data_IF_075026428766
#
_entry.id   IF_075026428766
#
_cell.length_a   1.000
_cell.length_b   1.000
_cell.length_c   1.000
_cell.angle_alpha   90.00
_cell.angle_beta   90.00
_cell.angle_gamma   90.00
#
_symmetry.space_group_name_H-M   'P 1'
#
loop_
_entity.id
_entity.type
_entity.pdbx_description
1 polymer ?
#
# COMPACT_ATOMS: atom_id res chain seq x y z
N UNK A 1 11.98 -15.14 -30.08
CA UNK A 1 12.11 -14.81 -28.75
C UNK A 1 10.76 -14.12 -28.48
N UNK A 2 9.88 -14.85 -27.95
CA UNK A 2 8.16 -14.16 -27.75
C UNK A 2 8.47 -13.15 -26.36
N UNK A 3 8.97 -11.84 -26.78
CA UNK A 3 9.74 -10.82 -25.41
C UNK A 3 8.47 -10.35 -24.92
N UNK A 4 8.04 -10.83 -24.00
CA UNK A 4 6.98 -10.63 -23.23
C UNK A 4 7.48 -8.81 -22.45
N UNK A 5 8.47 -8.48 -22.62
CA UNK A 5 8.91 -7.06 -21.82
C UNK A 5 9.31 -6.50 -22.40
N UNK A 6 9.44 -5.07 -21.93
CA UNK A 6 10.16 -3.63 -22.48
C UNK A 6 11.69 -3.61 -22.33
N UNK A 7 12.52 -4.38 -23.06
CA UNK A 7 14.20 -4.65 -22.93
C UNK A 7 14.78 -3.62 -23.51
N UNK A 8 15.30 -3.59 -22.75
CA UNK A 8 16.44 -2.22 -23.09
C UNK A 8 17.71 -3.02 -23.06
N UNK A 9 18.74 -3.15 -23.88
CA UNK A 9 19.65 -3.74 -24.15
C UNK A 9 20.40 -3.53 -24.97
N UNK A 10 21.82 -3.46 -25.03
CA UNK A 10 22.64 -3.01 -25.93
C UNK A 10 23.30 -4.30 -26.53
N UNK A 11 22.79 -4.42 -28.23
CA UNK A 11 23.07 -5.42 -28.73
C UNK A 11 24.14 -5.69 -29.09
N UNK A 12 24.98 -7.03 -29.84
CA UNK A 12 26.24 -6.91 -30.90
C UNK A 12 26.40 -5.91 -31.80
N UNK A 13 25.60 -5.14 -32.10
CA UNK A 13 25.64 -3.70 -33.29
C UNK A 13 26.01 -2.66 -32.24
N UNK A 14 25.89 -2.84 -31.15
CA UNK A 14 26.38 -1.66 -30.29
C UNK A 14 25.73 -0.62 -30.48
N UNK A 15 24.26 -1.17 -30.73
CA UNK A 15 23.36 -0.23 -30.33
C UNK A 15 22.03 -0.77 -29.04
N UNK A 16 21.65 0.42 -28.27
CA UNK A 16 20.67 0.19 -27.26
C UNK A 16 19.48 -0.24 -27.90
N UNK A 17 18.83 -0.95 -28.18
CA UNK A 17 17.37 -1.58 -28.38
C UNK A 17 16.45 -1.33 -27.21
N UNK A 18 15.31 -1.00 -27.28
CA UNK A 18 13.94 -1.20 -26.62
C UNK A 18 13.08 -1.89 -27.29
N UNK A 19 13.17 -3.25 -27.20
CA UNK A 19 12.14 -4.14 -27.23
C UNK A 19 10.86 -3.52 -26.85
N UNK A 20 9.58 -3.83 -27.25
CA UNK A 20 8.21 -3.48 -26.43
C UNK A 20 8.18 -4.43 -25.98
N UNK A 21 7.48 -4.86 -24.85
CA UNK A 21 6.45 -6.16 -24.29
C UNK A 21 5.64 -6.71 -25.23
N UNK A 22 5.45 -7.50 -25.26
CA UNK A 22 4.40 -8.09 -26.42
C UNK A 22 3.48 -8.74 -24.95
N UNK A 23 2.07 -8.35 -25.39
CA UNK A 23 0.79 -7.85 -24.38
C UNK A 23 0.84 -9.65 -24.31
N UNK A 24 0.32 -9.72 -23.55
CA UNK A 24 0.43 -11.31 -22.60
C UNK A 24 -1.27 -11.49 -22.63
N UNK A 25 -1.73 -12.39 -23.96
CA UNK A 25 -3.04 -12.85 -23.98
C UNK A 25 -3.46 -13.84 -22.56
N UNK A 26 -4.31 -13.92 -21.70
CA UNK A 26 -5.42 -15.25 -20.76
C UNK A 26 -6.28 -15.45 -21.66
N UNK A 27 -6.57 -16.48 -21.88
CA UNK A 27 -8.13 -17.08 -22.41
C UNK A 27 -8.55 -17.97 -21.10
N UNK A 28 -10.07 -17.94 -20.83
CA UNK A 28 -10.73 -18.72 -20.37
C UNK A 28 -12.38 -19.10 -20.67
N UNK A 29 -12.18 -20.15 -20.69
CA UNK A 29 -13.39 -21.12 -20.96
C UNK A 29 -14.51 -20.84 -20.08
N UNK A 30 -15.58 -20.65 -20.78
CA UNK A 30 -16.97 -21.01 -19.91
C UNK A 30 -17.10 -21.92 -19.10
N UNK A 31 -17.98 -21.73 -18.35
CA UNK A 31 -18.37 -22.97 -17.15
C UNK A 31 -19.74 -23.52 -16.99
N UNK A 32 -20.88 -23.22 -17.91
CA UNK A 32 -22.10 -23.13 -17.82
C UNK A 32 -22.79 -22.84 -18.90
N UNK A 33 -23.83 -22.98 -19.43
CA UNK A 33 -25.20 -22.52 -20.66
C UNK A 33 -26.27 -22.29 -20.00
N UNK A 34 -26.79 -21.65 -20.75
CA UNK A 34 -28.76 -21.52 -20.92
C UNK A 34 -28.97 -21.63 -22.20
N UNK A 35 -29.81 -22.40 -22.63
CA UNK A 35 -30.59 -22.53 -23.46
C UNK A 35 -32.43 -22.40 -23.22
N UNK A 36 -32.50 -20.74 -23.76
CA UNK A 36 -33.56 -20.30 -23.17
C UNK A 36 -35.54 -21.20 -23.96
N UNK A 37 -34.62 -21.50 -25.61
CA UNK A 37 -35.70 -22.29 -26.01
C UNK A 37 -35.48 -23.48 -26.58
N UNK A 38 -33.96 -23.88 -25.97
CA UNK A 38 -34.21 -25.98 -25.97
C UNK A 38 -33.75 -26.27 -27.78
N UNK A 39 -33.36 -24.58 -28.36
CA UNK A 39 -32.85 -25.16 -29.93
C UNK A 39 -31.58 -25.73 -30.13
N UNK A 40 -30.79 -25.31 -29.30
CA UNK A 40 -29.48 -25.96 -29.14
C UNK A 40 -29.48 -26.91 -29.04
N UNK A 41 -28.31 -27.90 -29.37
CA UNK A 41 -28.15 -29.51 -28.71
C UNK A 41 -26.27 -29.23 -28.88
N UNK A 42 -26.47 -30.55 -27.89
CA UNK A 42 -25.11 -30.78 -27.17
C UNK A 42 -24.39 -29.39 -26.61
N UNK A 43 -24.79 -28.53 -25.72
CA UNK A 43 -24.71 -27.48 -26.08
C UNK A 43 -23.30 -27.20 -24.60
N UNK A 44 -22.60 -28.19 -23.51
CA UNK A 44 -21.50 -28.72 -23.33
C UNK A 44 -20.24 -28.37 -24.27
N UNK A 45 -20.52 -28.76 -25.20
CA UNK A 45 -19.61 -29.05 -26.59
C UNK A 45 -19.26 -27.71 -26.65
N UNK A 46 -20.06 -26.19 -26.38
CA UNK A 46 -19.02 -25.34 -26.92
C UNK A 46 -17.84 -24.87 -25.89
N UNK A 47 -17.73 -25.37 -24.92
CA UNK A 47 -16.85 -25.10 -24.23
C UNK A 47 -16.29 -26.37 -23.32
N UNK A 48 -15.85 -27.50 -23.88
CA UNK A 48 -15.20 -28.47 -23.72
C UNK A 48 -13.60 -28.69 -23.49
N UNK A 49 -13.11 -27.01 -24.06
CA UNK A 49 -11.42 -27.36 -24.86
C UNK A 49 -11.33 -28.32 -25.57
N UNK A 50 -12.07 -28.89 -26.65
CA UNK A 50 -12.21 -29.95 -27.27
C UNK A 50 -12.67 -29.35 -28.77
N UNK A 51 -11.82 -28.98 -29.65
CA UNK A 51 -12.51 -28.80 -31.08
C UNK A 51 -13.25 -29.24 -32.23
N UNK A 52 -12.60 -30.66 -31.42
CA UNK A 52 -13.62 -31.51 -32.09
C UNK A 52 -14.80 -32.25 -32.24
N UNK A 53 -15.34 -31.59 -31.03
CA UNK A 53 -16.65 -31.52 -30.54
C UNK A 53 -17.55 -30.02 -30.85
N UNK A 54 -18.58 -30.34 -31.12
CA UNK A 54 -19.99 -29.02 -31.12
C UNK A 54 -20.73 -28.82 -30.86
N UNK A 55 -21.44 -27.92 -30.15
CA UNK A 55 -23.10 -27.65 -29.52
C UNK A 55 -23.60 -27.08 -31.17
N UNK A 56 -25.04 -26.99 -31.84
CA UNK A 56 -25.21 -27.09 -32.89
C UNK A 56 -26.97 -26.87 -33.01
N UNK A 57 -27.41 -25.98 -33.47
CA UNK A 57 -28.21 -25.21 -33.37
C UNK A 57 -28.82 -24.97 -35.52
N UNK A 58 -30.03 -25.63 -35.94
CA UNK A 58 -30.81 -25.31 -37.20
C UNK A 58 -31.19 -24.00 -37.62
N UNK A 59 -30.34 -23.52 -39.07
CA UNK A 59 -30.03 -21.92 -38.80
C UNK A 59 -31.35 -21.84 -40.28
N UNK A 60 -31.98 -20.44 -40.00
CA UNK A 60 -33.04 -20.08 -40.90
C UNK A 60 -32.93 -18.96 -41.31
N UNK A 61 -33.40 -18.28 -42.38
CA UNK A 61 -33.22 -17.08 -42.83
C UNK A 61 -33.39 -15.94 -41.78
N UNK A 62 -34.40 -16.02 -40.71
CA UNK A 62 -34.32 -14.82 -39.20
C UNK A 62 -33.49 -15.71 -39.04
N UNK A 63 -32.91 -14.66 -37.77
CA UNK A 63 -31.99 -14.87 -36.60
C UNK A 63 -32.77 -16.09 -35.94
N UNK A 64 -31.98 -17.10 -35.45
CA UNK A 64 -32.07 -18.06 -34.53
C UNK A 64 -32.22 -17.55 -33.37
N UNK A 65 -32.58 -18.63 -32.35
CA UNK A 65 -32.30 -18.52 -30.68
C UNK A 65 -31.02 -18.62 -30.11
N UNK A 66 -30.68 -17.72 -29.27
CA UNK A 66 -29.39 -17.54 -28.63
C UNK A 66 -28.72 -18.82 -27.95
N UNK A 67 -27.75 -19.01 -27.83
CA UNK A 67 -26.91 -19.57 -27.12
C UNK A 67 -26.19 -18.88 -25.80
N UNK A 68 -26.44 -18.95 -24.17
CA UNK A 68 -26.18 -18.47 -23.43
C UNK A 68 -25.46 -19.13 -23.07
N UNK A 69 -23.81 -18.59 -23.19
CA UNK A 69 -22.96 -19.39 -21.97
C UNK A 69 -22.18 -18.75 -20.66
N UNK A 70 -22.59 -19.32 -19.68
CA UNK A 70 -21.76 -18.49 -18.48
C UNK A 70 -20.32 -18.81 -17.87
N UNK A 71 -20.21 -17.52 -17.56
CA UNK A 71 -18.46 -17.24 -16.75
C UNK A 71 -18.66 -16.88 -15.31
N UNK A 72 -17.75 -17.24 -14.35
CA UNK A 72 -17.39 -16.25 -13.07
C UNK A 72 -16.87 -14.69 -13.53
N UNK A 73 -17.80 -13.71 -12.81
CA UNK A 73 -17.53 -12.53 -13.27
C UNK A 73 -15.89 -12.26 -13.73
N UNK A 74 -15.91 -11.96 -14.82
CA UNK A 74 -14.30 -11.62 -15.38
C UNK A 74 -14.17 -10.15 -15.54
N UNK A 75 -12.76 -9.29 -15.80
CA UNK A 75 -12.56 -8.10 -16.65
C UNK A 75 -12.09 -8.89 -18.30
N UNK A 76 -12.79 -8.52 -19.49
CA UNK A 76 -12.77 -9.42 -20.68
C UNK A 76 -12.72 -7.79 -21.77
N UNK A 77 -11.53 -8.21 -22.55
CA UNK A 77 -11.94 -7.28 -23.23
C UNK A 77 -11.30 -7.71 -24.90
N UNK A 78 -11.54 -9.34 -25.12
CA UNK A 78 -11.66 -9.72 -26.28
C UNK A 78 -12.09 -11.08 -26.06
N UNK A 79 -12.86 -11.54 -27.31
CA UNK A 79 -13.69 -12.93 -27.20
C UNK A 79 -12.95 -13.70 -28.32
N UNK A 80 -12.82 -15.04 -28.15
CA UNK A 80 -12.73 -15.66 -29.39
C UNK A 80 -13.42 -17.01 -29.49
N UNK A 81 -14.05 -17.50 -30.73
CA UNK A 81 -14.81 -18.42 -31.06
C UNK A 81 -14.30 -19.34 -32.39
N UNK A 82 -14.69 -20.31 -32.25
CA UNK A 82 -14.65 -21.33 -33.04
C UNK A 82 -15.98 -22.31 -33.93
N UNK A 83 -16.23 -21.89 -35.20
CA UNK A 83 -17.81 -22.01 -35.09
C UNK A 83 -17.19 -22.71 -36.62
N UNK A 84 -18.54 -23.27 -37.17
CA UNK A 84 -18.32 -24.13 -38.56
C UNK A 84 -20.00 -24.17 -38.88
N UNK A 85 -19.85 -23.86 -40.19
CA UNK A 85 -21.28 -24.75 -40.44
C UNK A 85 -21.37 -26.12 -41.30
N UNK A 86 -22.47 -26.48 -41.63
CA UNK A 86 -22.48 -28.22 -42.24
C UNK A 86 -22.49 -27.54 -43.51
N UNK A 87 -21.37 -28.29 -44.12
CA UNK A 87 -21.03 -28.22 -45.50
C UNK A 87 -20.15 -26.78 -45.96
N UNK A 88 -19.92 -26.03 -44.88
CA UNK A 88 -18.76 -24.94 -44.85
C UNK A 88 -18.79 -23.87 -45.98
N UNK A 89 -20.56 -23.47 -45.76
CA UNK A 89 -20.69 -22.40 -46.50
C UNK A 89 -21.21 -21.37 -45.92
N UNK A 90 -20.39 -20.11 -46.32
CA UNK A 90 -20.04 -18.81 -46.02
C UNK A 90 -21.18 -17.78 -45.88
N UNK A 91 -22.61 -18.64 -45.98
CA UNK A 91 -23.95 -17.74 -46.48
C UNK A 91 -24.82 -17.92 -44.77
N UNK A 92 -23.77 -17.41 -44.01
CA UNK A 92 -24.03 -17.39 -42.33
C UNK A 92 -23.99 -16.07 -41.72
N UNK A 93 -25.03 -15.48 -40.86
CA UNK A 93 -23.98 -14.46 -40.45
C UNK A 93 -24.04 -14.96 -38.94
N UNK A 94 -23.39 -13.99 -37.78
CA UNK A 94 -23.46 -14.34 -36.69
C UNK A 94 -23.63 -12.90 -35.86
N UNK A 95 -24.50 -13.35 -34.67
CA UNK A 95 -24.58 -11.94 -33.72
C UNK A 95 -24.22 -12.43 -32.40
N UNK A 96 -23.06 -11.82 -31.96
CA UNK A 96 -22.51 -12.21 -30.32
C UNK A 96 -22.52 -10.76 -29.15
N UNK A 97 -23.20 -10.83 -28.69
CA UNK A 97 -23.62 -10.18 -27.20
C UNK A 97 -22.82 -10.62 -26.21
N UNK A 98 -22.66 -9.71 -25.07
CA UNK A 98 -21.84 -10.10 -23.80
C UNK A 98 -22.94 -8.87 -22.72
N UNK A 99 -23.10 -9.84 -21.54
CA UNK A 99 -24.10 -9.40 -20.52
C UNK A 99 -22.79 -8.57 -19.59
N UNK A 100 -23.23 -7.07 -19.58
CA UNK A 100 -22.38 -6.51 -18.32
C UNK A 100 -23.13 -6.60 -17.25
N UNK A 101 -22.62 -7.42 -15.68
CA UNK A 101 -23.53 -7.24 -14.61
C UNK A 101 -23.76 -5.51 -13.77
N UNK A 102 -22.47 -4.76 -13.84
CA UNK A 102 -22.92 -3.48 -13.88
C UNK A 102 -23.64 -2.71 -14.38
N UNK A 103 -24.46 -2.82 -15.27
CA UNK A 103 -25.68 -2.29 -16.17
C UNK A 103 -26.93 -2.86 -16.31
N UNK A 104 -26.60 -4.06 -16.02
CA UNK A 104 -27.65 -5.29 -16.03
C UNK A 104 -28.17 -5.63 -17.12
N UNK A 105 -26.97 -5.30 -18.26
CA UNK A 105 -27.79 -5.18 -19.96
C UNK A 105 -27.15 -5.82 -20.91
N UNK A 106 -27.25 -6.50 -21.81
CA UNK A 106 -26.67 -7.26 -23.11
C UNK A 106 -25.89 -5.56 -24.04
N UNK A 107 -25.07 -6.37 -24.38
CA UNK A 107 -24.24 -4.83 -25.44
C UNK A 107 -23.29 -6.24 -26.58
N UNK A 108 -23.95 -5.59 -27.84
CA UNK A 108 -23.62 -6.58 -28.92
C UNK A 108 -21.96 -5.99 -29.38
N UNK A 109 -21.11 -6.67 -29.43
CA UNK A 109 -19.58 -6.81 -29.33
C UNK A 109 -19.34 -7.09 -31.11
N UNK A 110 -20.11 -7.97 -31.37
CA UNK A 110 -20.21 -8.26 -33.23
C UNK A 110 -21.29 -8.69 -33.94
N UNK A 111 -21.67 -8.56 -34.86
CA UNK A 111 -22.27 -8.87 -35.86
C UNK A 111 -21.81 -8.90 -37.27
N UNK A 112 -22.09 -10.07 -38.38
CA UNK A 112 -21.59 -9.64 -39.31
C UNK A 112 -21.56 -11.48 -40.05
N UNK A 113 -20.87 -11.38 -41.15
CA UNK A 113 -20.46 -12.56 -41.78
C UNK A 113 -19.58 -13.59 -41.09
N UNK A 114 -19.84 -14.67 -41.42
CA UNK A 114 -18.87 -15.89 -40.85
C UNK A 114 -17.70 -15.99 -41.72
N UNK A 115 -16.59 -15.17 -40.86
CA UNK A 115 -15.10 -15.30 -42.28
C UNK A 115 -14.42 -16.38 -41.17
N UNK A 116 -13.65 -17.34 -41.78
CA UNK A 116 -12.22 -17.89 -41.24
C UNK A 116 -12.71 -19.23 -40.38
N UNK A 117 -13.85 -20.11 -41.11
CA UNK A 117 -14.67 -21.22 -40.71
C UNK A 117 -13.18 -22.44 -40.40
N UNK A 118 -13.52 -23.28 -39.30
CA UNK A 118 -12.23 -24.09 -39.05
C UNK A 118 -11.69 -23.17 -38.08
N UNK A 119 -11.14 -22.01 -37.48
CA UNK A 119 -10.21 -21.90 -36.80
C UNK A 119 -10.65 -20.59 -35.91
N UNK A 120 -9.73 -20.19 -34.68
CA UNK A 120 -10.39 -19.64 -33.81
C UNK A 120 -10.31 -17.97 -34.25
N UNK A 121 -11.62 -17.47 -34.47
CA UNK A 121 -11.60 -15.93 -35.15
C UNK A 121 -12.01 -15.10 -33.56
N UNK A 122 -11.17 -14.00 -33.40
CA UNK A 122 -10.99 -12.94 -32.73
C UNK A 122 -11.66 -11.78 -32.69
N UNK A 123 -12.52 -11.13 -31.63
CA UNK A 123 -13.17 -9.96 -31.49
C UNK A 123 -12.21 -9.10 -30.43
N UNK A 124 -11.99 -8.57 -30.09
CA UNK A 124 -11.83 -7.64 -29.53
C UNK A 124 -13.31 -6.32 -29.42
N UNK A 125 -13.33 -5.69 -28.16
CA UNK A 125 -14.33 -4.89 -27.47
C UNK A 125 -13.88 -4.01 -26.11
N UNK A 126 -14.68 -3.40 -25.77
CA UNK A 126 -14.54 -2.22 -24.82
C UNK A 126 -14.37 -2.93 -23.18
N UNK A 127 -12.92 -3.16 -22.67
CA UNK A 127 -13.26 -3.53 -21.58
C UNK A 127 -13.85 -3.57 -20.36
N UNK A 128 -14.17 -4.62 -19.78
CA UNK A 128 -15.25 -4.57 -18.89
C UNK A 128 -15.60 -5.68 -18.14
N UNK A 129 -16.38 -5.69 -16.70
CA UNK A 129 -16.97 -7.22 -16.22
C UNK A 129 -18.03 -7.69 -17.05
N UNK A 130 -17.83 -9.23 -17.18
CA UNK A 130 -18.49 -9.87 -18.25
C UNK A 130 -18.74 -11.26 -17.31
N UNK A 131 -20.19 -11.50 -16.98
CA UNK A 131 -20.65 -12.58 -16.54
C UNK A 131 -21.15 -14.29 -17.73
N UNK A 132 -21.48 -13.19 -18.44
CA UNK A 132 -22.02 -14.27 -19.96
C UNK A 132 -21.98 -13.71 -21.07
N UNK A 133 -22.02 -14.75 -21.80
CA UNK A 133 -22.27 -14.18 -23.72
C UNK A 133 -23.80 -14.72 -24.30
N UNK A 134 -23.74 -14.10 -24.66
CA UNK A 134 -24.87 -14.84 -26.13
C UNK A 134 -24.92 -14.91 -27.31
N UNK A 135 -24.82 -16.05 -27.96
CA UNK A 135 -24.33 -16.06 -29.49
C UNK A 135 -25.45 -16.90 -30.52
N UNK A 136 -26.16 -16.05 -31.60
CA UNK A 136 -26.63 -16.77 -32.45
C UNK A 136 -26.11 -16.42 -33.58
N UNK A 137 -27.28 -17.12 -34.78
CA UNK A 137 -26.63 -16.68 -35.87
C UNK A 137 -28.31 -16.87 -37.15
N UNK A 138 -27.92 -16.45 -38.15
CA UNK A 138 -28.85 -16.50 -39.61
C UNK A 138 -28.56 -17.46 -40.71
N UNK A 139 -29.07 -18.05 -41.17
CA UNK A 139 -28.81 -18.08 -42.74
C UNK A 139 -29.10 -16.91 -43.59
N UNK A 140 -27.66 -16.90 -45.05
CA UNK A 140 -27.92 -16.15 -45.58
C UNK A 140 -28.14 -16.70 -47.46
N UNK A 141 -27.78 -18.22 -47.19
CA UNK A 141 -27.73 -18.97 -48.48
C UNK A 141 -29.26 -19.36 -48.45
N UNK A 142 -30.10 -18.72 -47.63
CA UNK A 142 -32.09 -18.90 -48.09
C UNK A 142 -32.70 -20.33 -48.00
N UNK A 143 -31.69 -21.60 -47.43
CA UNK A 143 -32.03 -23.11 -47.07
C UNK A 143 -31.49 -22.86 -45.71
N UNK A 144 -32.63 -23.83 -44.75
CA UNK A 144 -32.46 -24.47 -43.67
C UNK A 144 -30.69 -24.95 -43.71
N UNK A 145 -29.78 -24.68 -42.73
CA UNK A 145 -28.59 -25.35 -42.50
C UNK A 145 -28.05 -25.47 -40.95
N UNK A 146 -27.31 -26.45 -40.50
CA UNK A 146 -26.71 -25.71 -39.19
C UNK A 146 -25.60 -25.48 -39.21
N UNK A 147 -25.96 -24.44 -38.18
CA UNK A 147 -24.58 -23.80 -37.07
C UNK A 147 -23.86 -25.04 -36.37
N UNK A 148 -22.61 -24.97 -35.92
CA UNK A 148 -21.62 -25.37 -34.83
C UNK A 148 -20.57 -24.32 -33.94
N UNK A 149 -20.98 -24.48 -33.05
CA UNK A 149 -20.34 -23.78 -32.01
C UNK A 149 -19.30 -24.80 -31.54
N UNK A 150 -18.13 -24.75 -31.54
CA UNK A 150 -16.91 -26.04 -30.97
C UNK A 150 -16.09 -25.23 -29.70
N UNK A 151 -15.92 -23.93 -29.98
CA UNK A 151 -15.11 -23.65 -28.83
C UNK A 151 -15.20 -21.82 -28.57
N UNK A 152 -15.65 -21.79 -27.16
CA UNK A 152 -15.57 -20.23 -27.23
C UNK A 152 -15.03 -19.60 -25.70
N UNK A 153 -14.04 -18.40 -25.80
CA UNK A 153 -13.46 -18.21 -24.86
C UNK A 153 -13.47 -16.64 -24.38
N UNK A 154 -12.86 -16.57 -23.23
CA UNK A 154 -12.97 -14.91 -22.71
C UNK A 154 -11.28 -14.31 -22.99
N UNK A 155 -11.31 -13.54 -23.73
CA UNK A 155 -9.06 -13.28 -23.33
C UNK A 155 -9.87 -11.37 -22.40
N UNK A 156 -8.44 -11.57 -21.61
CA UNK A 156 -8.05 -10.32 -21.46
C UNK A 156 -6.41 -10.17 -22.05
N UNK A 157 -6.64 -8.50 -22.14
CA UNK A 157 -4.95 -8.49 -22.82
C UNK A 157 -4.49 -7.94 -21.35
N UNK A 158 -3.37 -8.28 -20.71
CA UNK A 158 -2.75 -7.88 -20.09
C UNK A 158 -0.87 -6.69 -19.80
N UNK A 159 -1.22 -5.62 -19.66
CA UNK A 159 -0.31 -4.16 -20.07
C UNK A 159 1.05 -5.06 -20.43
N UNK A 160 1.35 -6.12 -18.68
CA UNK A 160 2.40 -6.33 -18.52
C UNK A 160 2.48 -7.66 -18.15
N UNK A 161 2.69 -8.57 -18.33
CA UNK A 161 2.85 -10.42 -17.67
C UNK A 161 4.08 -10.96 -17.18
N UNK A 162 4.14 -11.20 -15.87
CA UNK A 162 5.85 -11.35 -15.47
C UNK A 162 5.61 -13.16 -14.79
N UNK A 163 6.74 -13.78 -15.51
CA UNK A 163 6.52 -14.91 -15.78
C UNK A 163 8.20 -15.47 -14.90
N UNK A 164 8.06 -16.83 -14.33
CA UNK A 164 9.30 -17.32 -13.64
C UNK A 164 9.73 -18.33 -14.60
N UNK A 165 10.93 -18.59 -14.21
CA UNK A 165 11.61 -19.87 -15.41
C UNK A 165 10.83 -20.94 -15.04
N UNK A 166 10.48 -21.35 -16.44
CA UNK A 166 9.73 -23.04 -16.58
C UNK A 166 10.57 -23.49 -17.54
N UNK A 167 10.57 -25.27 -17.05
CA UNK A 167 11.15 -26.25 -18.25
C UNK A 167 11.11 -25.43 -19.85
N UNK A 168 10.12 -24.71 -19.85
CA UNK A 168 9.47 -24.17 -21.71
C UNK A 168 10.41 -23.13 -21.77
N UNK A 169 10.77 -22.23 -20.37
CA UNK A 169 11.02 -20.89 -20.59
C UNK A 169 12.37 -20.72 -19.69
N UNK A 170 13.40 -21.11 -19.94
CA UNK A 170 14.34 -21.81 -18.47
C UNK A 170 15.09 -20.14 -17.92
N UNK A 171 14.83 -19.37 -18.84
CA UNK A 171 15.94 -17.73 -18.89
C UNK A 171 14.51 -16.63 -18.22
N UNK A 172 13.65 -16.81 -17.26
CA UNK A 172 12.42 -16.42 -17.14
C UNK A 172 13.13 -16.08 -16.24
N UNK A 173 12.26 -15.23 -14.96
CA UNK A 173 13.54 -14.91 -13.45
C UNK A 173 12.62 -15.31 -11.90
N UNK A 174 13.85 -15.96 -11.27
CA UNK A 174 13.23 -16.65 -10.33
C UNK A 174 12.48 -15.45 -9.29
N UNK A 175 11.72 -15.18 -9.36
CA UNK A 175 11.01 -13.69 -8.43
C UNK A 175 10.80 -14.42 -6.91
N UNK A 176 10.73 -15.54 -6.22
CA UNK A 176 10.12 -15.59 -5.16
C UNK A 176 11.42 -16.74 -4.66
N UNK A 177 11.42 -15.95 -2.92
CA UNK A 177 11.80 -16.69 -2.18
C UNK A 177 10.54 -16.93 -1.28
N UNK A 178 9.72 -17.57 -1.13
CA UNK A 178 8.28 -17.43 -0.51
C UNK A 178 8.46 -18.21 0.76
N UNK A 179 8.55 -17.10 1.84
CA UNK A 179 7.67 -17.49 2.94
C UNK A 179 6.13 -17.32 3.39
N UNK A 180 5.77 -18.15 3.01
CA UNK A 180 4.17 -17.92 3.72
C UNK A 180 4.01 -17.84 4.58
N UNK A 181 3.42 -16.96 5.01
CA UNK A 181 3.20 -16.70 6.38
C UNK A 181 1.74 -16.12 6.40
N UNK A 182 0.48 -16.82 5.93
CA UNK A 182 -0.53 -16.38 5.99
C UNK A 182 -0.76 -15.18 7.16
N UNK A 183 -1.43 -13.56 6.46
CA UNK A 183 -0.89 -12.21 6.84
C UNK A 183 -1.99 -12.26 8.08
N UNK A 184 -1.87 -11.79 9.32
CA UNK A 184 -2.78 -11.11 10.13
C UNK A 184 -3.24 -9.55 9.83
N UNK A 185 -4.45 -9.55 8.80
CA UNK A 185 -5.29 -8.19 8.99
C UNK A 185 -5.20 -6.95 10.39
N UNK A 186 -4.37 -6.41 10.44
CA UNK A 186 -4.54 -5.66 11.68
C UNK A 186 -4.89 -4.31 11.45
N UNK A 187 -5.94 -3.32 12.42
CA UNK A 187 -7.13 -4.31 12.98
C UNK A 187 -8.20 -5.24 11.47
N UNK A 188 -8.21 -6.29 12.34
CA UNK A 188 -8.84 -7.27 11.33
C UNK A 188 -10.58 -7.57 11.20
N UNK A 189 -11.03 -6.16 12.35
CA UNK A 189 -12.18 -5.89 12.39
C UNK A 189 -12.58 -4.25 12.62
N UNK A 190 -13.85 -3.71 12.08
CA UNK A 190 -13.77 -2.53 12.15
C UNK A 190 -15.49 -2.55 12.38
N UNK A 191 -15.82 -1.67 13.38
CA UNK A 191 -17.30 -1.20 14.17
C UNK A 191 -17.20 0.13 13.86
N UNK A 192 -18.05 0.87 13.20
CA UNK A 192 -18.61 2.24 13.20
C UNK A 192 -20.22 2.56 13.57
N UNK A 193 -20.25 3.06 14.51
CA UNK A 193 -21.22 3.68 15.38
C UNK A 193 -21.45 5.38 15.03
N UNK A 194 -22.58 6.03 14.68
CA UNK A 194 -23.36 6.88 14.68
C UNK A 194 -23.15 7.83 15.82
N UNK A 195 -22.66 9.47 15.69
CA UNK A 195 -22.06 9.84 17.02
C UNK A 195 -23.89 10.29 17.88
N UNK A 196 -23.67 10.35 19.30
CA UNK A 196 -25.23 10.75 19.84
C UNK A 196 -25.27 11.98 19.80
N UNK A 197 -24.78 12.73 18.72
CA UNK A 197 -25.47 13.78 18.63
C UNK A 197 -26.53 14.20 17.45
N UNK A 198 -26.33 13.22 16.41
CA UNK A 198 -27.15 12.38 15.15
C UNK A 198 -28.29 12.17 15.20
N UNK A 199 -28.93 11.90 16.24
CA UNK A 199 -30.63 11.79 16.79
C UNK A 199 -30.86 10.51 16.17
N UNK A 200 -30.14 9.68 16.16
CA UNK A 200 -30.19 8.07 15.46
C UNK A 200 -28.98 7.56 16.29
N UNK A 201 -29.38 6.12 16.38
CA UNK A 201 -28.45 5.15 16.84
C UNK A 201 -28.09 3.96 15.91
N UNK A 202 -27.48 4.31 14.90
CA UNK A 202 -26.93 3.98 13.54
C UNK A 202 -25.46 2.43 13.83
N UNK A 203 -25.52 1.56 13.54
CA UNK A 203 -24.43 0.57 13.66
C UNK A 203 -23.89 -0.06 12.65
N UNK A 204 -22.74 -0.40 12.32
CA UNK A 204 -22.01 -1.35 11.14
C UNK A 204 -20.79 -1.66 11.48
N UNK A 205 -20.17 -3.03 10.71
CA UNK A 205 -19.65 -3.59 11.32
C UNK A 205 -18.87 -4.73 10.13
N UNK A 206 -16.91 -4.67 9.86
CA UNK A 206 -16.94 -5.59 8.66
C UNK A 206 -16.03 -6.25 9.38
N UNK A 207 -15.49 -7.77 9.23
CA UNK A 207 -14.58 -8.54 9.66
C UNK A 207 -13.73 -9.16 8.63
N UNK A 208 -12.49 -9.26 8.68
CA UNK A 208 -11.74 -10.22 8.16
C UNK A 208 -12.07 -11.74 7.76
N UNK A 209 -11.97 -12.86 7.00
CA UNK A 209 -13.07 -14.28 6.94
C UNK A 209 -11.74 -14.49 8.04
N UNK A 210 -10.18 -14.15 8.53
CA UNK A 210 -10.16 -15.31 9.66
C UNK A 210 -9.68 -14.60 10.69
N UNK A 211 -10.49 -13.72 11.13
CA UNK A 211 -10.43 -12.53 12.38
C UNK A 211 -10.67 -13.49 13.36
N UNK A 212 -11.82 -14.45 13.49
CA UNK A 212 -12.30 -15.20 14.32
C UNK A 212 -11.67 -16.28 15.14
N UNK A 213 -10.72 -16.91 13.59
CA UNK A 213 -9.44 -17.91 14.10
C UNK A 213 -8.01 -17.66 14.15
N UNK A 214 -7.87 -15.63 14.52
CA UNK A 214 -6.42 -15.58 15.16
C UNK A 214 -6.76 -15.98 17.19
N UNK A 215 -5.72 -16.35 17.06
CA UNK A 215 -5.55 -15.51 19.00
C UNK A 215 -6.17 -14.24 19.54
N UNK A 216 -6.41 -14.12 20.75
CA UNK A 216 -6.92 -13.23 21.39
C UNK A 216 -6.27 -11.99 21.06
N UNK A 217 -4.57 -11.79 21.17
CA UNK A 217 -4.14 -10.98 21.14
C UNK A 217 -3.81 -10.36 19.88
N UNK A 218 -4.10 -11.22 18.84
CA UNK A 218 -4.29 -10.58 17.28
C UNK A 218 -5.40 -9.98 16.95
N UNK A 219 -6.59 -10.52 18.07
CA UNK A 219 -8.24 -10.10 17.45
C UNK A 219 -8.60 -8.49 17.98
N UNK A 220 -7.78 -7.59 16.98
CA UNK A 220 -7.35 -6.11 17.45
C UNK A 220 -8.80 -5.83 16.50
N UNK A 221 -9.52 -5.00 17.50
CA UNK A 221 -10.81 -4.18 16.75
C UNK A 221 -10.03 -2.73 16.89
N UNK A 222 -10.90 -1.95 15.54
CA UNK A 222 -11.38 -0.60 16.15
C UNK A 222 -12.65 0.05 15.82
N UNK A 223 -12.90 0.98 16.57
CA UNK A 223 -14.15 1.09 16.98
C UNK A 223 -14.65 3.09 16.51
N UNK A 224 -15.17 3.24 15.23
CA UNK A 224 -15.11 4.49 14.96
C UNK A 224 -16.65 5.21 15.32
N UNK A 225 -16.69 6.50 16.07
CA UNK A 225 -17.82 7.13 15.94
C UNK A 225 -17.99 8.32 14.68
N UNK A 226 -18.92 8.21 13.40
CA UNK A 226 -19.08 9.09 12.89
C UNK A 226 -20.41 9.59 12.47
N UNK A 227 -20.57 10.29 12.00
CA UNK A 227 -21.91 10.53 11.08
C UNK A 227 -22.67 10.02 10.37
N UNK A 228 -23.20 9.46 10.79
CA UNK A 228 -24.07 8.00 9.38
C UNK A 228 -25.68 8.55 9.65
N UNK A 229 -26.55 7.96 8.66
CA UNK A 229 -27.92 7.93 7.94
C UNK A 229 -28.23 7.31 8.17
N UNK A 230 -27.16 5.92 8.42
CA UNK A 230 -28.25 4.55 8.35
C UNK A 230 -27.01 3.35 8.67
N UNK A 231 -27.73 2.01 9.08
CA UNK A 231 -26.82 1.01 9.55
C UNK A 231 -26.21 0.52 7.83
N UNK A 232 -26.65 1.05 6.66
CA UNK A 232 -26.07 0.31 5.58
C UNK A 232 -25.27 0.96 5.21
N UNK A 233 -25.05 2.17 5.58
CA UNK A 233 -23.69 3.72 5.45
C UNK A 233 -22.56 3.30 6.17
N UNK A 234 -22.97 2.89 7.50
CA UNK A 234 -22.24 2.78 8.57
C UNK A 234 -21.46 1.12 8.35
N UNK A 235 -21.92 0.03 7.82
CA UNK A 235 -21.71 -1.09 7.39
C UNK A 235 -20.74 -0.77 5.83
N UNK A 236 -21.01 0.06 5.02
CA UNK A 236 -20.22 0.34 3.86
C UNK A 236 -18.74 1.08 4.17
N UNK A 237 -18.89 1.77 5.04
CA UNK A 237 -17.94 2.53 5.82
C UNK A 237 -17.13 1.75 6.33
N UNK A 238 -17.48 0.77 6.88
CA UNK A 238 -16.83 -0.35 7.71
C UNK A 238 -16.46 -0.86 6.96
N UNK A 239 -16.61 -2.09 5.96
CA UNK A 239 -16.17 -2.29 5.07
C UNK A 239 -15.20 -1.67 4.28
N UNK A 240 -15.22 -0.70 3.90
CA UNK A 240 -14.36 0.03 3.20
C UNK A 240 -12.89 0.76 3.96
N UNK A 241 -13.09 0.86 5.07
CA UNK A 241 -11.91 0.70 5.96
C UNK A 241 -11.38 -0.90 6.59
N UNK A 242 -11.98 -2.22 6.06
CA UNK A 242 -11.40 -3.07 6.65
C UNK A 242 -10.91 -3.23 5.15
N UNK A 243 -11.09 -2.71 3.69
CA UNK A 243 -10.25 -3.14 3.13
C UNK A 243 -9.00 -2.90 2.48
N UNK A 244 -9.37 -1.40 3.19
CA UNK A 244 -7.86 -0.69 3.20
C UNK A 244 -6.47 -0.91 4.00
N UNK A 245 -7.43 -1.75 5.48
CA UNK A 245 -6.49 -2.70 6.54
C UNK A 245 -5.90 -3.87 5.28
N UNK A 246 -7.29 -4.54 4.91
CA UNK A 246 -6.64 -5.99 3.90
C UNK A 246 -5.61 -5.49 2.79
N UNK A 247 -6.17 -4.27 1.89
CA UNK A 247 -4.87 -4.34 0.95
C UNK A 247 -2.80 -3.22 1.68
N UNK A 248 -3.15 -2.73 2.68
CA UNK A 248 -2.29 -2.27 4.11
C UNK A 248 -1.48 -3.40 4.38
N UNK A 249 -2.04 -4.84 4.75
CA UNK A 249 -1.56 -5.92 5.32
C UNK A 249 -0.97 -6.95 4.03
N UNK A 250 -1.42 -6.63 2.45
CA UNK A 250 -0.61 -7.09 1.79
C UNK A 250 0.41 -6.48 1.70
N UNK A 251 1.73 -6.92 2.01
CA UNK A 251 2.92 -6.84 2.33
C UNK A 251 3.19 -7.84 0.69
N UNK A 252 4.47 -7.67 0.53
CA UNK A 252 5.74 -8.51 -0.93
C UNK A 252 6.22 -7.87 -1.55
N UNK A 253 7.03 -8.06 -2.49
CA UNK A 253 7.85 -7.06 -3.05
C UNK A 253 8.81 -7.97 -4.23
N UNK A 254 8.65 -7.26 -5.29
CA UNK A 254 10.09 -8.51 -6.07
C UNK A 254 10.55 -7.44 -7.20
N UNK A 255 11.76 -7.88 -7.53
CA UNK A 255 12.47 -7.04 -8.37
C UNK A 255 12.27 -7.63 -9.63
N UNK A 256 12.07 -6.67 -10.33
CA UNK A 256 11.93 -7.28 -12.02
C UNK A 256 12.73 -6.52 -13.17
N UNK A 257 13.48 -6.89 -14.06
CA UNK A 257 13.61 -5.78 -15.06
C UNK A 257 12.89 -4.23 -15.21
N UNK A 258 13.78 -3.56 -15.30
CA UNK A 258 12.70 -1.89 -15.00
C UNK A 258 12.02 -1.68 -16.16
N UNK A 259 10.43 -1.64 -16.02
CA UNK A 259 9.28 -1.04 -16.40
C UNK A 259 9.09 0.01 -16.07
N UNK A 260 9.24 1.13 -16.88
CA UNK A 260 9.66 2.12 -17.07
C UNK A 260 7.70 3.15 -17.60
N UNK A 261 6.95 2.11 -17.62
CA UNK A 261 5.45 2.20 -17.21
C UNK A 261 5.04 2.01 -16.46
N UNK A 262 5.39 1.21 -15.23
CA UNK A 262 4.50 1.02 -13.87
C UNK A 262 4.58 1.94 -13.20
N UNK A 263 3.21 2.59 -12.60
CA UNK A 263 3.49 3.47 -11.51
C UNK A 263 2.53 3.21 -10.51
N UNK A 264 3.05 3.81 -9.34
CA UNK A 264 2.42 3.97 -7.99
C UNK A 264 0.68 3.53 -8.37
N UNK A 265 -0.01 2.41 -7.54
CA UNK A 265 -1.33 2.32 -7.71
C UNK A 265 -1.75 1.48 -9.03
N UNK A 266 -1.04 0.96 -10.00
CA UNK A 266 -0.86 -0.32 -11.23
C UNK A 266 -1.55 -1.41 -10.38
N UNK A 267 -2.84 -1.78 -10.92
CA UNK A 267 -3.28 -3.30 -10.32
C UNK A 267 -2.11 -4.20 -11.34
N UNK A 268 -1.26 -5.17 -10.38
CA UNK A 268 -0.67 -6.08 -10.91
C UNK A 268 -0.63 -7.67 -10.98
N UNK A 269 -0.53 -7.89 -11.47
CA UNK A 269 -0.83 -9.45 -11.32
C UNK A 269 1.21 -10.64 -11.63
N UNK A 270 1.37 -11.04 -10.27
CA UNK A 270 2.33 -12.24 -10.52
C UNK A 270 2.26 -13.35 -10.19
N UNK A 271 2.84 -14.37 -11.64
CA UNK A 271 2.32 -15.81 -11.49
C UNK A 271 3.74 -16.59 -10.81
N UNK A 272 3.73 -17.10 -10.22
CA UNK A 272 4.94 -18.42 -9.81
C UNK A 272 4.54 -19.70 -10.55
N UNK A 273 5.11 -20.22 -12.14
CA UNK A 273 4.73 -20.82 -12.77
C UNK A 273 5.14 -22.10 -12.58
N UNK A 274 5.92 -22.26 -11.19
CA UNK A 274 6.84 -23.53 -10.57
C UNK A 274 5.48 -24.12 -9.82
N UNK A 275 4.62 -23.38 -9.42
CA UNK A 275 3.70 -23.81 -8.21
C UNK A 275 2.15 -23.73 -8.63
N UNK A 276 1.97 -22.53 -9.54
CA UNK A 276 0.44 -22.69 -9.75
C UNK A 276 0.06 -21.48 -9.28
N UNK A 277 1.14 -20.63 -8.59
CA UNK A 277 0.55 -19.84 -7.24
C UNK A 277 0.27 -18.02 -8.28
N UNK A 278 -0.78 -17.27 -7.79
CA UNK A 278 -1.12 -15.62 -8.67
C UNK A 278 -0.91 -14.84 -6.95
N UNK A 279 -0.59 -13.87 -7.10
CA UNK A 279 -0.60 -12.69 -6.44
C UNK A 279 -0.74 -11.37 -7.43
N UNK A 280 -2.41 -10.95 -7.05
CA UNK A 280 -3.04 -9.12 -7.38
C UNK A 280 -2.56 -8.60 -6.14
N UNK A 281 -2.64 -7.23 -6.83
CA UNK A 281 -2.40 -5.92 -6.11
C UNK A 281 -2.01 -5.05 -6.24
N UNK A 282 -2.15 -3.76 -5.92
CA UNK A 282 -1.88 -2.58 -6.05
C UNK A 282 -0.45 -2.19 -6.00
N UNK A 283 0.33 -1.51 -6.70
CA UNK A 283 2.00 -1.31 -6.37
C UNK A 283 1.55 0.05 -5.71
N UNK A 284 2.36 0.00 -4.18
CA UNK A 284 2.47 1.11 -3.54
C UNK A 284 3.61 1.82 -3.46
N UNK A 285 4.67 0.90 -3.84
CA UNK A 285 5.63 1.41 -4.16
C UNK A 285 6.56 1.37 -5.12
N UNK A 286 7.49 2.04 -5.72
CA UNK A 286 8.93 1.59 -6.59
C UNK A 286 9.79 2.18 -6.52
N UNK A 287 10.75 1.44 -6.84
CA UNK A 287 12.13 2.42 -6.94
C UNK A 287 12.80 1.44 -8.45
N UNK A 288 13.26 2.49 -9.35
CA UNK A 288 14.21 2.12 -10.02
C UNK A 288 15.73 2.49 -10.03
N UNK A 289 16.25 1.30 -10.01
CA UNK A 289 17.76 1.86 -9.71
C UNK A 289 18.31 0.85 -11.18
N UNK A 290 19.74 1.30 -11.25
CA UNK A 290 20.35 0.99 -12.08
C UNK A 290 22.25 0.27 -11.68
N UNK A 291 22.18 -1.60 -11.87
CA UNK A 291 23.11 -2.14 -11.07
C UNK A 291 24.22 -2.13 -12.62
N UNK A 292 25.33 -2.53 -12.22
CA UNK A 292 26.04 -3.05 -13.43
C UNK A 292 25.81 -4.21 -14.38
N UNK A 293 24.59 -4.94 -13.77
CA UNK A 293 24.22 -6.05 -14.75
C UNK A 293 22.76 -5.39 -15.51
N UNK A 294 22.16 -4.41 -15.42
CA UNK A 294 21.29 -3.77 -16.17
C UNK A 294 20.75 -3.08 -15.43
N UNK A 295 19.13 -3.13 -15.68
CA UNK A 295 18.55 -1.33 -15.08
C UNK A 295 17.05 -2.45 -14.44
N UNK A 296 16.88 -2.25 -13.17
CA UNK A 296 16.26 -2.78 -12.55
C UNK A 296 14.90 -2.17 -11.52
N UNK A 297 13.65 -2.72 -11.44
CA UNK A 297 12.61 -2.46 -10.60
C UNK A 297 11.84 -2.91 -9.48
N UNK A 298 12.53 -2.31 -8.25
CA UNK A 298 11.36 -3.14 -7.12
C UNK A 298 10.32 -2.20 -7.07
N UNK A 299 9.17 -2.96 -6.92
CA UNK A 299 7.76 -2.91 -6.56
C UNK A 299 7.57 -3.49 -5.18
N UNK A 300 6.39 -2.99 -4.38
CA UNK A 300 6.52 -3.37 -3.42
C UNK A 300 4.67 -3.32 -3.31
N UNK A 301 3.76 -4.24 -2.82
CA UNK A 301 2.35 -3.84 -2.21
C UNK A 301 2.51 -3.76 -0.87
N UNK A 302 1.14 -2.84 -0.71
CA UNK A 302 0.98 -2.61 0.76
C UNK A 302 1.36 -1.11 1.33
N UNK A 303 1.27 -0.11 1.99
CA UNK A 303 1.51 0.91 2.81
C UNK A 303 2.94 0.20 3.56
N UNK A 304 4.02 1.16 3.09
CA UNK A 304 5.06 1.26 3.95
C UNK A 304 4.86 1.68 5.75
N UNK A 305 4.58 0.85 6.46
CA UNK A 305 4.60 0.56 7.52
C UNK A 305 6.30 1.53 8.39
N UNK A 306 5.35 2.69 8.95
CA UNK A 306 7.09 3.45 9.42
C UNK A 306 7.13 2.42 11.16
N UNK A 307 8.19 1.23 10.67
CA UNK A 307 7.88 0.59 11.85
C UNK A 307 7.72 -0.79 11.24
N UNK A 308 8.96 -1.78 12.10
CA UNK A 308 9.29 -3.25 11.39
C UNK A 308 8.25 -4.39 11.96
N UNK A 309 8.05 -5.32 11.48
CA UNK A 309 7.96 -6.60 11.08
C UNK A 309 8.80 -7.28 10.25
N UNK A 310 10.27 -7.96 10.47
CA UNK A 310 11.08 -8.55 9.40
C UNK A 310 11.65 -7.43 8.45
N UNK A 311 13.22 -6.95 9.90
CA UNK A 311 14.21 -5.99 9.31
C UNK A 311 14.98 -6.72 8.24
N UNK A 312 14.78 -6.49 6.84
CA UNK A 312 16.41 -6.43 6.28
C UNK A 312 15.66 -4.44 6.06
N UNK A 313 16.39 -3.50 6.51
CA UNK A 313 16.51 -2.29 6.48
C UNK A 313 16.99 -1.93 5.14
N UNK A 314 16.04 -0.63 4.15
CA UNK A 314 16.35 -0.41 3.07
C UNK A 314 17.94 -0.38 2.93
N UNK A 315 18.60 -0.82 1.56
CA UNK A 315 20.01 -0.41 1.60
C UNK A 315 20.29 0.44 1.87
N UNK A 316 20.45 1.48 2.39
CA UNK A 316 20.86 2.95 2.79
C UNK A 316 22.10 3.11 2.42
N UNK A 317 22.06 3.67 0.88
CA UNK A 317 23.37 4.20 0.22
C UNK A 317 24.06 3.07 -0.46
N UNK A 318 24.36 3.59 -1.68
CA UNK A 318 25.95 2.74 -2.88
C UNK A 318 26.88 3.75 -1.60
N UNK A 319 27.68 2.94 -1.30
CA UNK A 319 28.97 3.22 -0.91
C UNK A 319 29.84 4.05 0.72
N UNK A 320 28.47 3.80 1.33
CA UNK A 320 29.56 4.66 2.82
C UNK A 320 29.73 3.59 3.89
N UNK A 321 30.83 3.49 3.55
CA UNK A 321 31.46 2.35 5.27
C UNK A 321 30.88 3.15 6.09
N UNK A 322 29.74 2.50 6.99
CA UNK A 322 30.14 2.80 8.27
C UNK A 322 31.39 3.18 9.25
N UNK A 323 31.11 4.53 9.13
CA UNK A 323 32.42 5.04 10.06
C UNK A 323 32.26 5.05 11.13
N UNK A 324 32.66 4.62 12.04
CA UNK A 324 32.16 4.66 13.95
C UNK A 324 32.50 5.73 14.00
N UNK A 325 33.21 6.74 13.55
CA UNK A 325 33.59 8.44 13.83
C UNK A 325 32.16 8.62 13.60
N UNK A 326 31.39 8.52 12.91
CA UNK A 326 29.86 9.02 12.71
C UNK A 326 29.29 9.12 14.06
N UNK A 327 28.76 7.30 14.61
CA UNK A 327 28.30 7.25 16.15
C UNK A 327 29.17 8.07 17.11
N UNK A 328 30.40 8.12 17.06
CA UNK A 328 31.32 8.35 18.23
C UNK A 328 31.33 10.37 18.08
N UNK A 329 30.79 10.90 17.17
CA UNK A 329 30.25 12.30 17.12
C UNK A 329 29.47 12.52 17.79
N UNK A 330 28.24 11.90 17.78
CA UNK A 330 26.72 11.31 18.17
C UNK A 330 26.72 11.24 19.60
N UNK A 331 27.73 10.41 20.21
CA UNK A 331 28.09 10.19 21.53
C UNK A 331 28.64 11.35 21.93
N UNK A 332 29.69 11.80 21.37
CA UNK A 332 30.17 12.93 21.84
C UNK A 332 29.02 14.29 22.13
N UNK A 333 28.19 14.70 21.38
CA UNK A 333 27.29 15.69 21.10
C UNK A 333 26.33 15.16 22.57
N UNK A 334 25.67 14.17 22.48
CA UNK A 334 24.96 14.05 23.34
C UNK A 334 25.70 13.88 24.91
N UNK A 335 27.04 13.44 24.93
CA UNK A 335 27.55 13.85 26.43
C UNK A 335 27.98 15.16 26.37
N UNK A 336 27.91 16.39 25.63
CA UNK A 336 28.22 17.26 25.71
C UNK A 336 26.87 18.31 26.14
N UNK A 337 25.65 17.51 25.98
CA UNK A 337 24.47 18.17 25.99
C UNK A 337 23.84 18.19 27.22
N UNK A 338 24.07 16.64 27.94
CA UNK A 338 24.08 16.34 28.88
C UNK A 338 24.74 17.01 29.97
N UNK A 339 26.26 17.26 30.00
CA UNK A 339 26.74 18.07 30.53
C UNK A 339 26.64 19.60 30.98
N UNK A 340 25.76 20.23 29.73
CA UNK A 340 24.95 21.57 29.78
C UNK A 340 24.34 21.19 30.68
N UNK A 341 23.49 20.06 30.73
CA UNK A 341 22.44 19.55 31.69
C UNK A 341 22.56 19.87 33.24
N UNK A 342 23.24 19.32 33.29
CA UNK A 342 24.32 19.33 34.60
C UNK A 342 25.11 20.33 35.20
N UNK A 343 25.42 21.11 34.03
CA UNK A 343 25.82 22.55 34.40
C UNK A 343 24.54 23.21 34.78
N UNK A 344 23.62 23.76 34.31
CA UNK A 344 22.02 24.16 34.76
C UNK A 344 22.02 23.70 35.82
N UNK A 345 21.69 22.48 36.15
CA UNK A 345 21.67 22.06 37.29
C UNK A 345 21.86 22.11 38.75
N UNK A 346 23.51 22.18 38.41
CA UNK A 346 24.38 23.10 39.43
C UNK A 346 24.24 24.51 39.86
N UNK A 347 24.79 25.40 38.46
CA UNK A 347 23.49 26.58 38.31
C UNK A 347 22.88 26.86 39.50
N UNK A 348 21.81 26.02 39.29
CA UNK A 348 20.38 26.44 40.09
C UNK A 348 20.75 25.71 41.01
N UNK A 349 21.68 25.42 41.57
CA UNK A 349 21.79 24.80 43.21
C UNK A 349 22.22 25.96 43.76
N UNK A 350 22.70 27.14 42.99
CA UNK A 350 23.25 28.17 43.70
C UNK A 350 22.40 28.86 44.15
N UNK A 351 21.06 28.37 43.99
CA UNK A 351 19.85 29.31 43.99
C UNK A 351 18.94 29.16 45.68
N UNK A 352 19.56 28.07 45.84
CA UNK A 352 19.45 27.44 47.57
C UNK A 352 19.37 28.63 48.70
N UNK A 353 20.57 29.36 48.34
CA UNK A 353 20.99 30.14 49.41
C UNK A 353 19.97 31.85 49.10
N UNK A 354 19.28 32.18 48.48
CA UNK A 354 18.63 33.67 47.87
C UNK A 354 18.09 33.63 49.54
N UNK A 355 18.25 34.38 50.19
CA UNK A 355 17.69 35.03 51.50
C UNK A 355 16.72 36.23 51.07
N UNK A 356 15.56 35.56 50.25
CA UNK A 356 14.43 37.27 50.04
C UNK A 356 14.18 37.94 51.49
N UNK A 357 14.71 38.98 50.97
CA UNK A 357 14.25 40.39 52.19
C UNK A 357 13.17 40.52 51.76
N UNK A 358 12.48 40.83 52.58
CA UNK A 358 11.20 42.01 51.98
C UNK A 358 10.99 43.25 51.95
N UNK A 359 10.61 44.04 51.32
CA UNK A 359 10.46 45.46 51.63
C UNK A 359 9.72 45.59 53.25
N UNK A 360 10.45 46.57 54.02
CA UNK A 360 10.39 47.24 55.52
C UNK A 360 11.25 46.21 56.17
N UNK A 361 12.11 45.15 55.91
CA UNK A 361 12.81 44.44 56.99
C UNK A 361 14.25 45.18 57.26
N UNK A 362 14.42 45.86 58.46
CA UNK A 362 15.87 46.13 59.00
C UNK A 362 16.76 45.01 59.37
N UNK A 363 18.03 45.28 58.57
CA UNK A 363 19.49 44.35 58.59
C UNK A 363 20.17 44.93 59.70
N UNK A 364 20.55 44.31 60.80
CA UNK A 364 21.32 45.10 61.49
C UNK A 364 22.47 43.71 61.20
N UNK A 365 23.69 44.69 61.25
CA UNK A 365 25.40 43.78 61.08
C UNK A 365 25.66 44.15 62.30
N UNK A 366 25.87 43.07 63.39
CA UNK A 366 26.24 42.85 64.44
C UNK A 366 27.55 41.90 65.19
N UNK A 367 28.60 42.29 64.70
CA UNK A 367 30.11 41.77 64.75
C UNK A 367 30.61 40.50 64.37
N UNK A 368 29.88 40.68 62.94
CA UNK A 368 29.94 40.08 61.87
C UNK A 368 28.94 39.21 61.25
N UNK A 369 27.76 38.43 62.06
CA UNK A 369 26.53 38.02 62.06
C UNK A 369 25.37 38.84 61.71
N UNK A 370 24.79 38.42 60.34
CA UNK A 370 23.54 39.11 59.74
C UNK A 370 22.24 38.73 61.06
N UNK A 371 21.88 39.34 61.17
CA UNK A 371 20.32 39.08 62.15
C UNK A 371 19.41 39.82 60.87
N UNK A 372 18.22 38.84 60.62
CA UNK A 372 17.15 39.16 60.14
C UNK A 372 16.09 38.77 60.67
N UNK A 373 15.40 39.99 61.60
CA UNK A 373 14.08 40.02 62.51
C UNK A 373 13.06 39.96 61.68
N UNK A 374 12.13 39.18 61.99
CA UNK A 374 10.74 38.82 61.46
C UNK A 374 10.07 37.66 61.59
N UNK A 375 10.84 36.78 61.74
CA UNK A 375 10.12 34.91 61.98
C UNK A 375 10.43 34.31 62.73
N UNK A 376 11.41 34.60 63.49
CA UNK A 376 11.85 33.97 65.11
C UNK A 376 12.55 32.79 64.95
N UNK A 377 13.54 32.77 63.67
CA UNK A 377 14.76 31.87 63.53
C UNK A 377 15.82 32.37 62.99
N UNK A 378 16.95 32.36 64.20
CA UNK A 378 18.16 32.42 63.99
C UNK A 378 18.87 31.53 62.92
N UNK A 379 19.24 32.39 61.49
CA UNK A 379 20.47 31.49 60.61
C UNK A 379 21.73 32.13 60.96
N UNK A 380 22.67 31.13 61.45
CA UNK A 380 24.34 31.92 61.41
C UNK A 380 24.81 31.38 60.36
N UNK A 381 25.02 32.17 58.92
CA UNK A 381 25.42 32.19 58.13
C UNK A 381 27.38 32.21 58.51
N UNK A 382 28.33 31.78 58.13
CA UNK A 382 29.82 32.47 58.63
C UNK A 382 30.11 32.35 57.61
N UNK A 383 29.79 32.29 56.11
CA UNK A 383 30.75 32.72 55.07
C UNK A 383 29.44 33.02 53.83
N UNK A 384 29.87 34.05 53.89
CA UNK A 384 29.35 34.96 52.48
C UNK A 384 29.70 35.73 51.21
N UNK A 385 29.65 35.42 49.96
CA UNK A 385 30.56 35.97 49.08
C UNK A 385 29.31 37.29 48.48
N UNK A 386 29.15 38.70 48.50
CA UNK A 386 28.63 39.56 48.24
C UNK A 386 28.56 40.25 47.06
N UNK A 387 28.38 39.18 46.20
CA UNK A 387 28.37 40.49 44.72
C UNK A 387 27.31 41.04 44.16
N UNK A 388 28.07 42.48 43.86
CA UNK A 388 27.35 43.37 43.66
C UNK A 388 26.77 43.85 42.12
N UNK A 389 25.74 43.31 41.57
CA UNK A 389 25.69 43.73 39.71
C UNK A 389 25.75 45.73 39.70
N UNK A 390 26.66 45.83 38.89
CA UNK A 390 27.19 47.04 38.21
C UNK A 390 26.05 48.27 38.56
N UNK A 391 25.83 49.07 39.34
CA UNK A 391 24.71 50.09 39.74
C UNK A 391 24.45 50.42 41.11
N UNK A 392 24.59 49.19 41.49
CA UNK A 392 24.16 49.10 43.67
C UNK A 392 25.38 49.45 44.18
N UNK A 393 25.00 50.26 45.22
CA UNK A 393 25.95 50.79 46.10
C UNK A 393 25.48 50.43 47.33
N UNK A 394 26.29 49.77 48.56
CA UNK A 394 26.11 49.77 49.72
C UNK A 394 26.55 50.94 50.59
N UNK A 395 25.57 51.38 51.54
CA UNK A 395 26.16 52.61 52.11
C UNK A 395 25.92 52.36 53.65
N UNK A 396 26.96 51.62 53.85
CA UNK A 396 27.46 51.40 55.58
C UNK A 396 27.67 52.62 56.13
N UNK A 397 26.24 52.83 56.65
CA UNK A 397 26.29 54.14 57.63
C UNK A 397 26.96 53.63 59.09
N UNK A 398 28.06 53.89 58.90
CA UNK A 398 28.86 53.77 60.35
C UNK A 398 28.53 54.65 61.41
N UNK A 399 27.57 54.09 62.17
CA UNK A 399 27.42 54.65 63.63
C UNK A 399 28.83 55.29 64.42
N UNK A 400 28.83 56.13 64.87
CA UNK A 400 30.33 56.86 65.86
C UNK A 400 30.50 55.58 66.59
N UNK A 401 31.85 54.84 66.05
CA UNK A 401 32.90 53.52 66.86
C UNK A 401 33.85 54.84 67.36
N UNK A 402 34.08 55.32 68.20
CA UNK A 402 35.59 55.66 68.96
C UNK A 402 36.66 54.55 68.76
N UNK A 403 37.35 55.20 68.34
CA UNK A 403 38.76 54.45 68.18
C UNK A 403 39.34 53.69 69.11
N UNK A 404 39.35 52.53 69.53
CA UNK A 404 40.65 51.50 70.38
C UNK A 404 40.68 50.72 69.43
N UNK A 405 42.17 51.09 68.46
CA UNK A 405 42.49 49.81 68.03
C UNK A 405 43.31 48.51 68.85
N UNK A 406 43.24 47.63 68.74
CA UNK A 406 44.70 46.67 67.88
C UNK A 406 44.78 46.23 66.85
N UNK A 407 46.05 46.66 66.56
CA UNK A 407 46.50 46.09 64.98
C UNK A 407 46.23 45.18 64.54
N UNK A 408 46.04 44.45 63.36
CA UNK A 408 46.25 43.32 62.49
C UNK A 408 45.04 42.85 62.06
N UNK A 409 44.41 43.51 61.52
CA UNK A 409 44.00 42.63 60.02
C UNK A 409 43.95 43.26 58.69
N UNK A 410 44.95 43.37 57.72
CA UNK A 410 45.33 43.74 56.25
C UNK A 410 43.65 43.26 55.84
N UNK A 411 42.93 44.25 55.45
CA UNK A 411 42.01 44.19 54.35
C UNK A 411 42.56 44.79 52.90
N UNK A 412 43.12 43.80 51.74
CA UNK A 412 43.07 43.58 50.89
C UNK A 412 42.26 43.70 49.42
N UNK A 413 41.26 44.64 49.20
CA UNK A 413 40.82 44.96 48.53
C UNK A 413 41.09 44.96 46.71
N UNK A 414 41.20 43.47 46.58
CA UNK A 414 41.43 43.37 44.75
C UNK A 414 40.40 44.24 44.10
N UNK A 415 41.18 44.91 43.11
CA UNK A 415 40.25 45.71 42.06
C UNK A 415 40.75 44.98 41.33
N UNK A 416 40.22 44.03 40.34
CA UNK A 416 40.25 43.70 38.79
C UNK A 416 39.57 44.57 37.82
N UNK A 417 39.65 45.19 36.76
CA UNK A 417 39.08 46.05 36.05
C UNK A 417 38.19 44.98 35.16
#
# INVERSE_FOLDING_TARGET
LQYTDCVGRWETDGKFHIFVPQTAESWTTPTGHNDPDTAWTNETNAYDDDTDTYASATLTSSWGSFLELTISSMQANRLRYWVATVNGIHSSEIDIDVYDPEDAQWEGIFEGALTGIIAFIEVAFTERTVTKIRIRFRSTAGTPTQARIHEVDFGYTYDYEYKAPSPVYPNDHTFFSETYRKRVVIPGYVEVESSVASGGSFTGNASDSNYSNYPAELQIRIHKKLRVTSDAQATNIANAMLTHFQSDAERGSGVVPMNVGAEVYDFVKVTDARLNDTREGNIRYIRRFSTKTGSEMEFRFGKLGAGVAGTALPPTSAGGRFDPTQIWNLLQDLTAKLNQVIDIINQGSYLKDYIFIYPNSEIRILGGVILIDGTGDVKVVTDFDLLMGAGSGVRIEGGDVTPEAPTGTNVEIATTA
#
